data_IF_742011803245
#
_entry.id   IF_742011803245
#
_cell.length_a   1.000
_cell.length_b   1.000
_cell.length_c   1.000
_cell.angle_alpha   90.00
_cell.angle_beta   90.00
_cell.angle_gamma   90.00
#
_symmetry.space_group_name_H-M   'P 1'
#
loop_
_entity.id
_entity.type
_entity.pdbx_description
1 polymer ?
#
# COMPACT_ATOMS: atom_id res chain seq x y z
N UNK A 1 -30.01 34.56 -30.94
CA UNK A 1 -29.67 33.48 -31.15
C UNK A 1 -27.98 33.60 -30.57
N UNK A 2 -27.14 34.81 -31.04
CA UNK A 2 -25.81 34.88 -31.07
C UNK A 2 -25.70 34.63 -29.31
N UNK A 3 -26.18 35.00 -28.46
CA UNK A 3 -25.96 34.99 -27.04
C UNK A 3 -26.04 33.71 -26.54
N UNK A 4 -26.91 33.06 -27.15
CA UNK A 4 -27.36 31.54 -26.72
C UNK A 4 -26.50 30.78 -27.25
N UNK A 5 -25.59 30.99 -28.13
CA UNK A 5 -24.43 30.20 -29.01
C UNK A 5 -22.77 30.48 -28.33
N UNK A 6 -22.85 32.05 -27.36
CA UNK A 6 -21.83 32.19 -26.80
C UNK A 6 -21.58 31.60 -25.46
N UNK A 7 -22.94 31.77 -25.31
CA UNK A 7 -23.36 30.66 -23.20
C UNK A 7 -23.22 29.23 -23.87
N UNK A 8 -23.07 28.62 -24.84
CA UNK A 8 -23.30 27.37 -24.74
C UNK A 8 -21.43 27.11 -25.18
N UNK A 9 -20.56 27.68 -25.75
CA UNK A 9 -19.62 28.03 -26.17
C UNK A 9 -18.18 28.05 -24.50
N UNK A 10 -19.31 29.10 -24.19
CA UNK A 10 -18.30 29.05 -22.41
C UNK A 10 -18.30 28.06 -21.81
N UNK A 11 -20.04 27.51 -21.76
CA UNK A 11 -20.05 26.19 -20.57
C UNK A 11 -19.34 25.08 -21.25
N UNK A 12 -19.14 24.77 -22.47
CA UNK A 12 -18.32 24.01 -23.19
C UNK A 12 -16.77 23.86 -22.97
N UNK A 13 -16.22 25.13 -23.10
CA UNK A 13 -14.76 25.83 -22.35
C UNK A 13 -14.47 25.54 -20.95
N UNK A 14 -15.62 25.95 -20.16
CA UNK A 14 -15.58 25.68 -19.16
C UNK A 14 -15.66 23.98 -18.43
N UNK A 15 -16.26 23.31 -19.04
CA UNK A 15 -16.48 21.76 -18.85
C UNK A 15 -15.35 20.95 -18.84
N UNK A 16 -14.76 21.30 -20.05
CA UNK A 16 -13.27 20.97 -20.73
C UNK A 16 -12.50 21.29 -20.16
N UNK A 17 -11.84 22.26 -19.47
CA UNK A 17 -11.33 22.87 -18.36
C UNK A 17 -11.09 21.93 -17.24
N UNK A 18 -12.33 22.33 -16.56
CA UNK A 18 -12.68 21.45 -15.31
C UNK A 18 -12.49 20.19 -15.32
N UNK A 19 -12.88 19.06 -16.64
CA UNK A 19 -12.52 17.72 -16.97
C UNK A 19 -10.69 17.32 -16.93
N UNK A 20 -10.59 18.53 -17.73
CA UNK A 20 -9.15 18.92 -17.44
C UNK A 20 -8.04 18.65 -16.39
N UNK A 21 -8.80 19.68 -15.63
CA UNK A 21 -8.03 19.74 -14.11
C UNK A 21 -8.29 18.45 -13.57
N UNK A 22 -9.48 18.01 -13.23
CA UNK A 22 -9.95 16.94 -12.62
C UNK A 22 -9.19 15.61 -12.92
N UNK A 23 -9.29 15.46 -14.28
CA UNK A 23 -8.18 13.98 -14.58
C UNK A 23 -6.57 14.13 -13.65
N UNK A 24 -6.46 15.38 -14.16
CA UNK A 24 -4.54 15.51 -13.76
C UNK A 24 -4.80 15.35 -11.89
N UNK A 25 -5.75 15.91 -11.28
CA UNK A 25 -5.52 15.97 -9.81
C UNK A 25 -5.82 14.19 -9.21
N UNK A 26 -6.76 13.70 -9.73
CA UNK A 26 -7.32 12.22 -9.84
C UNK A 26 -5.45 11.15 -10.13
N UNK A 27 -4.97 11.59 -11.24
CA UNK A 27 -4.08 10.94 -11.80
C UNK A 27 -3.04 11.21 -10.17
N UNK A 28 -2.75 12.01 -9.76
CA UNK A 28 -1.88 12.26 -8.79
C UNK A 28 -1.94 11.58 -7.41
N UNK A 29 -3.41 11.91 -7.34
CA UNK A 29 -3.72 11.38 -5.89
C UNK A 29 -3.71 9.77 -6.30
N UNK A 30 -3.83 8.83 -7.00
CA UNK A 30 -3.77 7.84 -7.88
C UNK A 30 -2.53 7.65 -7.15
N UNK A 31 -1.28 8.06 -7.63
CA UNK A 31 0.16 7.94 -7.93
C UNK A 31 0.90 8.34 -6.68
N UNK A 32 -0.25 9.15 -5.48
CA UNK A 32 0.42 9.30 -4.25
C UNK A 32 -0.13 7.94 -3.37
N UNK A 33 -1.33 7.56 -4.01
CA UNK A 33 -1.67 6.64 -2.46
C UNK A 33 -1.22 4.94 -2.47
N UNK A 34 -1.01 5.16 -4.57
CA UNK A 34 -0.18 3.70 -4.86
C UNK A 34 1.04 3.62 -4.23
N UNK A 35 1.90 4.97 -4.30
CA UNK A 35 2.99 5.23 -3.44
C UNK A 35 3.52 4.73 -2.42
N UNK A 36 2.19 5.23 -1.52
CA UNK A 36 2.16 5.34 -0.26
C UNK A 36 2.20 3.80 0.42
N UNK A 37 1.25 2.60 -0.53
CA UNK A 37 1.11 1.69 0.24
C UNK A 37 2.63 0.69 -0.62
N UNK A 38 2.81 0.98 -1.73
CA UNK A 38 4.49 0.61 -2.13
C UNK A 38 5.60 0.66 -1.21
N UNK A 39 5.48 1.82 -0.59
CA UNK A 39 6.35 1.98 0.48
C UNK A 39 5.84 1.63 1.91
N UNK A 40 4.81 1.03 2.24
CA UNK A 40 4.55 0.14 3.25
C UNK A 40 5.62 -1.26 3.45
N UNK A 41 4.93 -1.80 1.86
CA UNK A 41 5.07 -2.76 1.61
C UNK A 41 6.95 -3.51 0.97
N UNK A 42 7.75 -1.76 0.82
CA UNK A 42 9.04 -2.13 0.75
C UNK A 42 9.39 -1.89 2.00
N UNK A 43 9.48 -1.23 2.93
CA UNK A 43 9.57 -0.73 4.41
C UNK A 43 9.58 -2.40 5.12
N UNK A 44 8.30 -3.00 4.96
CA UNK A 44 8.19 -4.20 5.73
C UNK A 44 9.24 -5.86 5.33
N UNK A 45 9.36 -5.39 3.46
CA UNK A 45 9.81 -6.30 2.69
C UNK A 45 11.44 -6.45 3.73
N UNK A 46 11.98 -5.04 3.00
CA UNK A 46 13.32 -4.51 3.84
C UNK A 46 13.81 -5.17 5.17
N UNK A 47 12.52 -4.78 6.26
CA UNK A 47 12.74 -5.68 7.29
C UNK A 47 13.35 -6.92 7.41
N UNK A 48 12.11 -7.91 6.57
CA UNK A 48 12.07 -9.21 6.93
C UNK A 48 13.34 -9.68 5.83
N UNK A 49 13.75 -9.18 5.45
CA UNK A 49 15.07 -9.27 4.29
C UNK A 49 16.37 -9.50 5.20
N UNK A 50 16.40 -8.69 6.52
CA UNK A 50 17.69 -8.69 7.53
C UNK A 50 18.21 -9.98 7.66
N UNK A 51 19.42 -10.15 7.64
CA UNK A 51 19.94 -11.58 7.75
C UNK A 51 19.75 -12.32 9.22
N UNK A 52 20.29 -11.20 10.38
CA UNK A 52 20.09 -11.82 11.39
C UNK A 52 18.60 -12.50 11.49
N UNK A 53 17.84 -12.33 10.63
CA UNK A 53 16.51 -13.39 11.55
C UNK A 53 15.79 -13.70 10.14
N UNK A 54 15.54 -14.91 9.97
CA UNK A 54 14.76 -15.83 9.17
C UNK A 54 13.36 -15.52 9.61
N UNK A 55 12.73 -15.32 10.69
CA UNK A 55 11.56 -14.94 11.09
C UNK A 55 11.11 -14.27 12.03
N UNK A 56 10.43 -13.24 12.16
CA UNK A 56 10.15 -11.98 13.38
C UNK A 56 9.03 -12.40 13.81
N UNK A 57 8.65 -12.18 15.39
CA UNK A 57 7.20 -11.88 15.97
C UNK A 57 6.85 -10.49 15.16
N UNK A 58 4.82 -10.54 15.91
CA UNK A 58 4.21 -9.76 15.13
C UNK A 58 4.60 -8.67 15.36
N UNK A 59 4.54 -9.01 16.85
CA UNK A 59 4.68 -7.84 18.06
C UNK A 59 6.02 -6.65 17.77
N UNK A 60 7.15 -7.70 17.45
CA UNK A 60 8.14 -6.54 17.42
C UNK A 60 8.44 -6.21 15.43
N UNK A 61 7.69 -6.71 14.89
CA UNK A 61 7.17 -5.65 13.10
C UNK A 61 6.45 -4.70 13.61
N UNK A 62 4.97 -5.24 14.55
CA UNK A 62 4.24 -3.79 15.00
C UNK A 62 5.18 -2.57 15.32
N UNK A 63 5.92 -3.19 16.31
CA UNK A 63 6.34 -1.83 17.30
C UNK A 63 7.32 -1.08 16.34
N UNK A 64 8.32 -1.81 15.44
CA UNK A 64 8.84 -1.55 14.13
C UNK A 64 8.75 -0.40 13.37
N UNK A 65 7.26 -0.90 12.45
CA UNK A 65 6.22 -0.49 11.50
C UNK A 65 5.58 1.11 11.82
N UNK A 66 4.74 0.95 13.12
CA UNK A 66 3.99 1.63 13.84
C UNK A 66 2.75 1.74 12.73
N UNK A 67 1.61 2.51 13.68
CA UNK A 67 1.03 3.21 12.46
C UNK A 67 -0.14 2.34 11.72
N UNK A 68 -0.35 1.56 12.21
CA UNK A 68 -1.54 0.41 11.05
C UNK A 68 -1.70 -0.64 12.38
N UNK A 69 -3.76 -0.54 11.97
CA UNK A 69 -4.25 -1.60 12.88
C UNK A 69 -3.47 -2.90 12.79
N UNK A 70 -3.82 -4.70 13.16
CA UNK A 70 -3.10 -5.41 13.19
C UNK A 70 -3.56 -6.13 11.60
N UNK A 71 -4.71 -6.32 11.46
CA UNK A 71 -5.18 -6.66 10.42
C UNK A 71 -4.67 -6.24 8.87
N UNK A 72 -4.46 -4.68 9.04
CA UNK A 72 -3.97 -4.03 8.16
C UNK A 72 -2.40 -4.05 7.93
N UNK A 73 -1.75 -4.05 8.44
CA UNK A 73 -0.26 -4.78 9.10
C UNK A 73 -0.12 -6.18 8.61
N UNK A 74 -0.89 -6.75 8.73
CA UNK A 74 -0.94 -8.43 8.05
C UNK A 74 -1.03 -8.50 6.79
N UNK A 75 -2.01 -7.31 6.28
CA UNK A 75 -2.68 -7.06 4.54
C UNK A 75 -1.13 -6.66 3.83
N UNK A 76 -0.13 -5.91 4.82
CA UNK A 76 0.91 -5.15 4.02
C UNK A 76 1.89 -6.11 4.11
N UNK A 77 2.23 -6.97 5.36
CA UNK A 77 3.43 -8.29 4.76
C UNK A 77 2.59 -8.98 4.07
N UNK A 78 1.68 -9.48 3.80
CA UNK A 78 1.55 -10.25 2.67
C UNK A 78 1.61 -9.52 1.41
N UNK A 79 1.42 -8.60 1.03
CA UNK A 79 1.62 -8.13 -0.04
C UNK A 79 3.56 -7.57 -0.24
N UNK A 80 4.23 -7.33 0.66
CA UNK A 80 5.34 -7.56 0.61
C UNK A 80 6.18 -9.02 0.84
N UNK A 81 5.43 -9.99 0.39
CA UNK A 81 5.54 -11.48 -0.28
C UNK A 81 5.92 -11.90 1.40
N UNK A 82 5.49 -11.72 2.51
CA UNK A 82 5.39 -12.78 3.71
C UNK A 82 4.49 -13.67 4.19
N UNK A 83 5.01 -14.71 4.89
CA UNK A 83 3.89 -15.27 5.48
C UNK A 83 3.85 -15.52 6.97
N UNK A 84 2.81 -16.04 7.51
CA UNK A 84 2.53 -16.24 8.93
C UNK A 84 3.04 -17.42 9.00
N UNK A 85 3.46 -18.11 10.14
CA UNK A 85 3.82 -19.41 11.12
C UNK A 85 3.73 -19.30 12.13
N UNK A 86 3.18 -20.29 13.07
CA UNK A 86 2.62 -20.51 14.60
C UNK A 86 4.10 -21.21 15.11
N UNK A 87 4.44 -20.56 16.29
CA UNK A 87 5.00 -21.34 17.19
C UNK A 87 4.59 -21.56 18.70
N UNK A 88 4.59 -22.65 19.30
CA UNK A 88 4.20 -22.76 20.52
C UNK A 88 2.65 -23.35 20.44
N UNK A 89 2.21 -23.92 19.65
CA UNK A 89 0.69 -24.53 19.67
C UNK A 89 -0.15 -22.75 19.07
N UNK A 90 0.59 -22.26 18.04
CA UNK A 90 -0.17 -20.76 18.00
C UNK A 90 -0.44 -19.87 18.83
N UNK A 91 0.17 -19.69 19.74
CA UNK A 91 0.74 -19.06 20.89
C UNK A 91 1.21 -17.88 20.52
N UNK A 92 2.56 -17.88 19.45
CA UNK A 92 3.05 -16.77 18.90
C UNK A 92 3.20 -16.90 17.47
N UNK A 93 2.58 -16.20 16.87
CA UNK A 93 2.11 -15.63 15.35
C UNK A 93 3.89 -14.85 15.41
N UNK A 94 4.44 -15.04 14.12
CA UNK A 94 5.47 -15.51 13.28
C UNK A 94 5.95 -14.89 12.04
N UNK A 95 6.37 -14.38 11.51
CA UNK A 95 6.06 -14.06 10.29
C UNK A 95 7.87 -13.77 9.16
N UNK A 96 7.93 -14.10 8.18
CA UNK A 96 8.78 -14.46 7.37
C UNK A 96 8.35 -14.34 5.69
N UNK A 97 9.77 -13.78 5.14
CA UNK A 97 9.88 -13.87 3.45
C UNK A 97 10.10 -15.42 3.17
N UNK A 98 8.52 -15.25 1.88
CA UNK A 98 8.89 -16.81 1.55
C UNK A 98 10.08 -17.16 0.66
N UNK A 99 11.34 -16.23 0.75
CA UNK A 99 11.85 -16.41 -0.36
C UNK A 99 13.12 -17.02 0.83
N UNK A 100 12.78 -16.73 1.86
CA UNK A 100 14.22 -17.23 3.54
C UNK A 100 13.87 -18.21 3.79
N UNK A 101 12.70 -18.87 4.26
CA UNK A 101 11.66 -19.89 4.67
C UNK A 101 11.28 -21.53 3.38
N UNK A 102 11.80 -21.21 2.38
CA UNK A 102 10.97 -22.12 1.37
C UNK A 102 11.45 -23.94 2.00
N UNK A 103 12.03 -24.02 2.73
CA UNK A 103 12.61 -25.07 3.54
C UNK A 103 11.49 -25.35 4.49
N UNK A 104 10.56 -24.71 4.98
CA UNK A 104 9.66 -24.75 5.94
C UNK A 104 8.15 -24.58 5.57
N UNK A 105 7.86 -24.45 3.86
CA UNK A 105 6.30 -24.39 3.43
C UNK A 105 6.29 -25.38 2.47
#
# INVERSE_FOLDING_TARGET
>A
MENIIYQTLVTILIAAFTGYVTFRVQERRLKQELKTEFMAEKVAKKLLSEEKWKKRSFSEIKKRLGGFEDDELRKVLVRSGAVRFERNNGTEELWGLISKNKDEL
#
